data_IF_479934158344
#
_entry.id   IF_479934158344
#
_cell.length_a   1.000
_cell.length_b   1.000
_cell.length_c   1.000
_cell.angle_alpha   90.00
_cell.angle_beta   90.00
_cell.angle_gamma   90.00
#
_symmetry.space_group_name_H-M   'P 1'
#
loop_
_entity.id
_entity.type
_entity.pdbx_description
1 polymer ?
#
# COMPACT_ATOMS: atom_id res chain seq x y z
N UNK A 1 -16.02 -31.54 0.84
CA UNK A 1 -14.50 -31.41 1.70
C UNK A 1 -13.69 -30.13 0.97
N UNK A 2 -13.17 -28.77 2.33
CA UNK A 2 -12.38 -28.48 1.38
C UNK A 2 -10.81 -28.22 0.61
N UNK A 3 -11.40 -27.52 -0.33
CA UNK A 3 -9.85 -27.68 -1.44
C UNK A 3 -9.03 -27.45 -0.68
N UNK A 4 -7.88 -28.76 -0.98
CA UNK A 4 -6.72 -28.42 -0.53
C UNK A 4 -5.84 -26.76 -1.27
N UNK A 5 -5.06 -26.46 -0.12
CA UNK A 5 -4.44 -25.00 -0.79
C UNK A 5 -4.09 -25.00 -1.73
N UNK A 6 -3.50 -24.08 -3.28
CA UNK A 6 -2.71 -24.71 -4.21
C UNK A 6 -0.89 -24.72 -3.70
N UNK A 7 -0.81 -25.30 -4.36
CA UNK A 7 0.74 -25.84 -4.07
C UNK A 7 1.72 -24.47 -4.29
N UNK A 8 2.62 -24.02 -3.79
CA UNK A 8 3.51 -23.09 -4.00
C UNK A 8 5.43 -23.96 -3.88
N UNK A 9 6.05 -23.08 -4.81
CA UNK A 9 7.84 -23.16 -4.28
C UNK A 9 8.35 -22.37 -4.00
N UNK A 10 9.49 -22.24 -2.97
CA UNK A 10 9.93 -21.18 -3.04
C UNK A 10 11.21 -20.91 -3.55
N UNK A 11 11.66 -19.91 -4.32
CA UNK A 11 12.73 -19.84 -5.05
C UNK A 11 13.92 -19.67 -4.91
N UNK A 12 15.45 -18.90 -5.45
CA UNK A 12 16.05 -18.49 -4.48
C UNK A 12 15.86 -17.21 -4.40
N UNK A 13 16.35 -16.51 -3.21
CA UNK A 13 16.47 -15.56 -2.42
C UNK A 13 17.59 -14.46 -2.88
N UNK A 14 18.07 -14.96 -3.95
CA UNK A 14 19.29 -14.04 -4.16
C UNK A 14 19.11 -13.81 -5.99
N UNK A 15 19.18 -12.16 -6.34
CA UNK A 15 18.93 -11.82 -7.75
C UNK A 15 20.79 -11.82 -8.31
N UNK A 16 20.44 -11.66 -9.21
CA UNK A 16 21.57 -11.51 -10.23
C UNK A 16 22.68 -11.07 -9.34
N UNK A 17 22.82 -9.69 -8.87
CA UNK A 17 24.20 -9.57 -8.22
C UNK A 17 24.23 -9.52 -7.01
N UNK A 18 23.50 -11.09 -6.34
CA UNK A 18 23.62 -11.04 -5.15
C UNK A 18 22.77 -10.13 -3.83
N UNK A 19 22.01 -9.18 -4.68
CA UNK A 19 21.10 -8.91 -3.22
C UNK A 19 20.10 -9.57 -2.90
N UNK A 20 19.19 -9.49 -2.26
CA UNK A 20 18.23 -10.05 -1.62
C UNK A 20 17.05 -9.56 -2.10
N UNK A 21 16.02 -10.92 -2.33
CA UNK A 21 15.30 -10.97 -3.36
C UNK A 21 13.99 -11.63 -2.40
N UNK A 22 12.90 -11.55 -2.99
CA UNK A 22 11.83 -12.06 -2.58
C UNK A 22 12.00 -11.99 -1.16
N UNK A 23 11.72 -13.09 -0.09
CA UNK A 23 11.24 -13.27 1.19
C UNK A 23 12.72 -13.05 1.86
N UNK A 24 13.81 -12.81 1.31
CA UNK A 24 14.71 -12.47 2.02
C UNK A 24 14.59 -10.69 1.79
N UNK A 25 14.28 -10.35 0.92
CA UNK A 25 13.60 -8.91 0.93
C UNK A 25 13.17 -8.33 1.61
N UNK A 26 11.97 -9.20 2.64
CA UNK A 26 11.24 -8.30 3.76
C UNK A 26 11.58 -7.55 4.62
N UNK A 27 11.98 -6.58 4.91
CA UNK A 27 11.98 -5.67 5.91
C UNK A 27 11.44 -6.52 7.71
N UNK A 28 12.21 -6.20 8.59
CA UNK A 28 11.86 -6.60 9.86
C UNK A 28 10.43 -6.54 10.36
N UNK A 29 9.41 -6.88 11.71
CA UNK A 29 8.29 -6.85 11.77
C UNK A 29 8.06 -5.52 12.82
N UNK A 30 7.41 -4.54 12.75
CA UNK A 30 7.30 -3.83 13.41
C UNK A 30 6.48 -3.05 14.06
N UNK A 31 5.71 -2.80 15.35
CA UNK A 31 4.38 -2.72 15.66
C UNK A 31 3.57 -1.78 15.15
N UNK A 32 4.38 -0.63 14.46
CA UNK A 32 3.83 0.29 13.63
C UNK A 32 3.57 0.09 12.55
N UNK A 33 3.97 -1.29 11.76
CA UNK A 33 3.66 -1.14 10.43
C UNK A 33 1.95 -0.84 10.08
N UNK A 34 1.64 -0.47 8.78
CA UNK A 34 0.67 -0.61 8.26
C UNK A 34 0.23 -0.96 6.91
N UNK A 35 -0.74 -1.48 6.45
CA UNK A 35 -1.15 -1.95 5.40
C UNK A 35 -2.12 -1.15 4.49
N UNK A 36 -1.69 -0.96 3.66
CA UNK A 36 -2.41 0.39 2.55
C UNK A 36 -3.14 -0.02 1.21
N UNK A 37 -4.07 -0.01 1.04
CA UNK A 37 -5.29 -0.23 -0.04
C UNK A 37 -5.51 0.82 -0.31
N UNK A 38 -5.95 1.08 -2.06
CA UNK A 38 -6.77 2.70 -2.42
C UNK A 38 -7.89 1.78 -3.37
N UNK A 39 -9.19 2.86 -3.25
CA UNK A 39 -9.96 2.44 -4.61
C UNK A 39 -9.96 3.38 -5.49
N UNK A 40 -9.94 3.35 -6.51
CA UNK A 40 -9.98 4.43 -7.98
C UNK A 40 -11.32 4.32 -8.69
N UNK A 41 -11.69 5.88 -9.21
CA UNK A 41 -12.55 5.71 -10.35
C UNK A 41 -12.39 6.06 -11.70
N UNK A 42 -11.78 5.42 -12.43
CA UNK A 42 -11.28 5.84 -13.76
C UNK A 42 -12.39 6.80 -14.65
N UNK A 43 -13.41 6.57 -14.37
CA UNK A 43 -14.32 7.07 -15.67
C UNK A 43 -14.73 8.54 -15.62
N UNK A 44 -14.39 9.42 -14.99
CA UNK A 44 -14.17 10.72 -14.74
C UNK A 44 -12.73 10.95 -15.46
N UNK A 45 -12.71 12.38 -16.50
CA UNK A 45 -11.63 12.74 -16.56
C UNK A 45 -10.01 12.86 -15.73
N UNK A 46 -9.04 11.96 -15.82
CA UNK A 46 -8.49 11.61 -15.20
C UNK A 46 -7.86 10.53 -13.99
N UNK A 47 -9.41 10.49 -13.59
CA UNK A 47 -9.83 9.32 -12.74
C UNK A 47 -9.65 10.34 -11.40
N UNK A 48 -10.49 9.44 -10.16
CA UNK A 48 -10.49 9.67 -8.98
C UNK A 48 -10.15 8.98 -8.14
N UNK A 49 -9.17 9.22 -7.05
CA UNK A 49 -9.08 8.05 -6.07
C UNK A 49 -9.54 8.37 -4.97
N UNK A 50 -11.06 7.81 -4.67
CA UNK A 50 -12.00 8.11 -4.02
C UNK A 50 -11.99 7.43 -2.59
N UNK A 51 -11.34 6.58 -2.01
CA UNK A 51 -10.63 6.18 -1.21
C UNK A 51 -9.45 5.77 -0.80
N UNK A 52 -8.94 6.07 0.56
CA UNK A 52 -7.53 5.23 1.24
C UNK A 52 -8.20 4.63 2.05
N UNK A 53 -7.18 3.45 2.29
CA UNK A 53 -7.86 2.73 3.29
C UNK A 53 -6.32 2.42 3.77
N UNK A 54 -5.97 2.17 5.71
CA UNK A 54 -5.17 1.56 6.37
C UNK A 54 -5.52 0.50 7.06
N UNK A 55 -4.77 -0.50 7.24
CA UNK A 55 -5.29 -1.23 9.07
C UNK A 55 -3.71 -0.84 9.71
N UNK A 56 -4.26 -1.13 10.60
CA UNK A 56 -3.01 -1.29 11.70
C UNK A 56 -3.14 -1.97 13.01
N UNK A 57 -2.15 -2.81 13.37
CA UNK A 57 -2.25 -3.36 14.10
C UNK A 57 -2.94 -2.79 15.53
N UNK A 58 -3.50 -3.56 16.56
CA UNK A 58 -4.48 -2.79 17.67
C UNK A 58 -3.98 -4.22 18.46
N UNK A 59 -2.48 -4.15 19.39
CA UNK A 59 -1.94 -5.13 19.94
C UNK A 59 -2.97 -5.44 21.40
N UNK A 60 -3.27 -4.36 21.93
CA UNK A 60 -4.66 -5.10 22.79
C UNK A 60 -5.66 -5.46 22.73
N UNK A 61 -6.61 -4.83 21.78
CA UNK A 61 -7.45 -5.77 21.21
C UNK A 61 -6.79 -7.34 20.22
N UNK A 62 -6.13 -7.44 20.05
CA UNK A 62 -5.35 -8.85 18.89
C UNK A 62 -6.27 -8.72 17.96
N UNK A 63 -6.15 -7.38 17.70
CA UNK A 63 -7.19 -7.28 16.04
C UNK A 63 -6.36 -6.18 15.40
N UNK A 64 -7.13 -5.87 14.02
CA UNK A 64 -6.78 -4.65 13.18
C UNK A 64 -7.66 -3.74 13.18
N UNK A 65 -7.49 -2.29 13.66
CA UNK A 65 -7.76 -1.18 13.71
C UNK A 65 -8.16 -0.89 11.82
N UNK A 66 -9.36 0.11 11.33
CA UNK A 66 -9.06 0.45 10.39
C UNK A 66 -9.26 1.50 10.03
N UNK A 67 -8.71 2.68 9.08
CA UNK A 67 -8.63 3.64 9.02
C UNK A 67 -9.11 3.99 7.66
N UNK A 68 -9.98 5.22 7.39
CA UNK A 68 -10.25 5.65 5.81
C UNK A 68 -10.45 6.91 5.61
N UNK A 69 -9.96 7.34 4.69
CA UNK A 69 -9.84 8.68 3.88
C UNK A 69 -10.95 8.68 2.52
N UNK A 70 -12.01 9.69 2.50
CA UNK A 70 -12.49 9.48 1.49
C UNK A 70 -13.37 10.71 0.66
N UNK A 71 -13.05 10.90 -0.73
CA UNK A 71 -13.04 11.88 -1.79
C UNK A 71 -14.40 11.57 -2.57
N UNK A 72 -15.67 12.69 -2.79
CA UNK A 72 -15.87 12.35 -4.13
C UNK A 72 -16.35 13.62 -5.04
N UNK A 73 -14.58 14.10 -5.22
CA UNK A 73 -14.40 15.15 -5.97
C UNK A 73 -13.19 15.45 -6.23
N UNK A 74 -12.69 15.96 -6.47
CA UNK A 74 -10.71 16.69 -6.81
C UNK A 74 -10.62 17.13 -5.72
N UNK A 75 -11.32 18.11 -5.31
CA UNK A 75 -10.84 19.53 -3.82
C UNK A 75 -10.80 18.27 -2.84
N UNK A 76 -11.97 17.26 -2.50
CA UNK A 76 -12.07 16.56 -1.55
C UNK A 76 -10.69 14.99 -1.53
N UNK A 77 -10.48 14.83 -2.82
CA UNK A 77 -9.33 14.00 -3.15
C UNK A 77 -7.82 14.44 -2.95
N UNK A 78 -7.88 15.89 -2.54
CA UNK A 78 -6.69 16.61 -2.49
C UNK A 78 -6.48 16.76 -0.73
N UNK A 79 -7.84 16.68 -0.14
CA UNK A 79 -7.84 16.65 1.10
C UNK A 79 -7.69 15.06 2.32
N UNK A 80 -8.27 14.18 0.83
CA UNK A 80 -8.49 13.12 1.16
C UNK A 80 -6.65 12.80 1.88
N UNK A 81 -5.84 13.07 0.39
CA UNK A 81 -4.45 12.48 0.16
C UNK A 81 -3.61 13.24 0.90
N UNK A 82 -3.99 14.60 1.33
CA UNK A 82 -3.38 15.33 2.84
C UNK A 82 -3.38 14.45 4.01
N UNK A 83 -4.67 14.05 3.99
CA UNK A 83 -4.88 13.59 5.22
C UNK A 83 -4.29 12.07 5.56
N UNK A 84 -4.27 11.15 4.47
CA UNK A 84 -3.62 10.36 4.50
C UNK A 84 -2.28 10.50 4.70
N UNK A 85 -1.87 11.34 3.77
CA UNK A 85 -0.09 11.63 3.60
C UNK A 85 0.25 11.62 5.11
N UNK A 86 0.16 13.33 5.54
CA UNK A 86 0.16 13.36 7.19
C UNK A 86 0.64 12.42 8.25
N UNK A 87 -1.10 11.77 8.48
CA UNK A 87 -0.78 10.47 9.39
C UNK A 87 0.23 9.74 9.28
N UNK A 88 0.67 8.82 7.76
CA UNK A 88 1.40 8.21 7.57
C UNK A 88 2.92 8.70 8.24
N UNK A 89 2.91 9.97 7.24
CA UNK A 89 4.57 10.32 7.34
C UNK A 89 4.86 10.84 9.13
N UNK A 90 3.98 11.38 9.69
CA UNK A 90 3.86 11.44 10.91
C UNK A 90 4.10 9.97 12.14
N UNK A 91 3.84 9.36 11.38
CA UNK A 91 3.51 7.78 12.60
C UNK A 91 4.80 7.17 11.45
N UNK A 92 5.55 7.28 11.10
CA UNK A 92 6.87 7.05 9.84
C UNK A 92 7.73 7.79 11.04
N UNK A 93 7.96 8.91 11.30
CA UNK A 93 8.57 10.07 11.73
C UNK A 93 8.78 9.59 13.39
N UNK A 94 7.91 8.93 14.43
CA UNK A 94 8.04 8.13 15.35
C UNK A 94 8.19 6.89 15.39
N UNK A 95 8.52 6.24 13.55
CA UNK A 95 8.68 5.23 14.06
C UNK A 95 9.50 4.58 13.08
N UNK A 96 10.64 5.61 12.81
CA UNK A 96 11.60 5.50 11.39
C UNK A 96 12.18 3.82 10.85
N UNK A 97 11.81 2.58 11.79
CA UNK A 97 11.49 1.26 11.36
C UNK A 97 10.58 0.60 10.96
N UNK A 98 9.32 1.68 11.02
CA UNK A 98 7.87 0.68 10.36
C UNK A 98 8.05 0.75 8.80
N UNK A 99 7.56 0.09 8.09
CA UNK A 99 6.74 0.06 6.85
C UNK A 99 5.44 -0.35 6.56
N UNK A 100 4.88 0.47 5.29
CA UNK A 100 3.97 0.83 4.60
C UNK A 100 3.72 -0.44 3.78
N UNK A 101 2.91 -1.87 4.06
CA UNK A 101 2.54 -2.51 2.86
C UNK A 101 1.26 -2.36 2.08
N UNK A 102 1.26 -2.49 0.67
CA UNK A 102 0.65 -2.35 -0.60
C UNK A 102 0.95 -3.53 -1.24
N UNK A 103 -0.03 -3.67 -2.29
CA UNK A 103 0.09 -5.28 -3.21
C UNK A 103 0.11 -4.25 -4.37
N UNK A 104 1.25 -4.56 -5.18
CA UNK A 104 1.82 -4.10 -6.66
C UNK A 104 1.89 -2.30 -6.78
N UNK A 105 1.79 -2.20 -7.82
CA UNK A 105 2.50 -1.02 -8.34
C UNK A 105 1.34 0.37 -8.46
N UNK A 106 -0.36 0.07 -7.96
CA UNK A 106 -1.12 1.25 -7.91
C UNK A 106 -1.23 1.81 -7.31
N UNK A 107 -0.72 1.80 -6.21
CA UNK A 107 -0.51 2.29 -4.78
C UNK A 107 0.32 3.74 -4.71
N UNK A 108 1.21 3.54 -5.06
CA UNK A 108 2.79 4.13 -5.45
C UNK A 108 2.64 5.10 -6.84
N UNK A 109 1.92 4.66 -7.66
CA UNK A 109 1.84 5.24 -8.94
C UNK A 109 0.92 6.05 -8.20
N UNK A 110 -0.39 6.41 -8.01
CA UNK A 110 -1.30 7.37 -7.45
C UNK A 110 -1.14 8.18 -6.33
N UNK A 111 0.09 7.30 -5.41
CA UNK A 111 0.54 8.96 -4.45
C UNK A 111 1.74 9.64 -5.47
N UNK A 112 2.44 9.02 -5.96
CA UNK A 112 3.06 10.00 -6.85
C UNK A 112 2.04 11.09 -7.73
N UNK A 113 1.01 10.74 -8.48
CA UNK A 113 0.55 11.11 -9.39
C UNK A 113 -0.61 11.97 -8.61
N UNK A 114 -1.02 11.85 -7.40
CA UNK A 114 -1.52 12.88 -6.35
C UNK A 114 -0.95 13.69 -6.27
N UNK A 115 0.26 13.57 -5.98
CA UNK A 115 1.46 14.62 -5.05
C UNK A 115 1.52 15.96 -6.20
N UNK A 116 1.91 15.50 -7.06
CA UNK A 116 1.85 16.17 -8.65
C UNK A 116 0.52 16.65 -8.97
N UNK A 117 -0.54 16.02 -8.86
CA UNK A 117 -1.81 16.64 -9.71
C UNK A 117 -2.28 17.71 -8.59
N UNK A 118 -2.05 17.48 -7.19
CA UNK A 118 -2.41 18.29 -6.48
C UNK A 118 -1.04 19.81 -5.78
N UNK A 119 -0.16 19.59 -6.38
CA UNK A 119 0.68 20.37 -5.74
C UNK A 119 1.22 20.26 -4.49
N UNK A 120 1.18 18.92 -3.83
CA UNK A 120 1.21 18.96 -2.46
C UNK A 120 1.86 17.86 -1.97
N UNK A 121 2.11 17.77 -0.44
CA UNK A 121 3.37 16.95 -0.12
C UNK A 121 4.07 15.78 -0.73
N UNK A 122 4.66 16.49 -1.57
CA UNK A 122 5.74 16.06 -2.61
C UNK A 122 7.26 15.84 -2.04
N UNK A 123 7.48 16.55 -0.71
CA UNK A 123 8.66 16.17 0.05
C UNK A 123 8.62 15.01 0.79
N UNK A 124 7.38 14.78 1.24
CA UNK A 124 6.82 13.90 2.29
C UNK A 124 6.73 12.63 1.56
N UNK A 125 6.38 12.54 -0.35
CA UNK A 125 6.41 11.78 -0.62
C UNK A 125 7.72 10.89 -1.08
N UNK A 126 8.65 11.91 -1.46
CA UNK A 126 10.02 11.77 -1.72
C UNK A 126 10.53 11.06 -0.58
N UNK A 127 10.82 11.34 0.37
CA UNK A 127 11.43 11.07 1.60
C UNK A 127 10.88 9.60 2.08
N UNK A 128 9.85 9.01 2.07
CA UNK A 128 8.50 7.87 2.08
C UNK A 128 9.44 6.90 1.34
N UNK A 129 9.66 7.55 -0.21
CA UNK A 129 10.06 6.89 -1.29
C UNK A 129 11.95 6.32 -1.40
N UNK A 130 12.22 7.38 -0.95
CA UNK A 130 13.81 6.95 -0.79
C UNK A 130 14.23 6.46 0.39
N UNK A 131 13.34 6.25 1.39
CA UNK A 131 13.58 5.72 2.22
C UNK A 131 12.55 4.27 2.49
N UNK A 132 12.10 3.59 0.75
CA UNK A 132 12.14 2.55 1.21
C UNK A 132 11.08 2.26 2.06
N UNK A 133 10.19 3.25 2.38
CA UNK A 133 8.99 2.96 3.79
C UNK A 133 7.60 2.55 2.77
N UNK A 134 7.71 2.00 1.50
CA UNK A 134 6.61 1.20 1.08
C UNK A 134 7.20 0.18 0.52
N UNK A 135 6.63 -1.01 0.60
CA UNK A 135 7.00 -2.19 0.45
C UNK A 135 5.86 -2.95 -0.02
N UNK A 136 6.22 -3.44 -1.71
CA UNK A 136 5.34 -4.48 -2.94
C UNK A 136 5.42 -5.55 -2.38
N UNK A 137 4.29 -6.34 -1.96
CA UNK A 137 4.06 -7.84 -1.05
C UNK A 137 3.36 -8.32 -2.49
N UNK A 138 3.51 -7.60 -3.66
CA UNK A 138 3.54 -8.24 -5.28
C UNK A 138 5.03 -8.94 -5.62
N UNK A 139 5.75 -8.04 -5.41
CA UNK A 139 7.24 -8.17 -5.85
C UNK A 139 8.28 -9.12 -4.83
N UNK A 140 7.53 -9.14 -3.91
CA UNK A 140 7.95 -10.48 -2.83
C UNK A 140 7.41 -11.83 -3.32
N UNK A 141 6.21 -11.58 -3.42
CA UNK A 141 5.55 -13.06 -4.08
C UNK A 141 6.17 -13.03 -5.49
N UNK A 142 6.10 -12.40 -6.13
CA UNK A 142 6.73 -13.01 -7.71
C UNK A 142 8.43 -13.04 -7.55
N UNK A 143 8.93 -12.71 -6.86
CA UNK A 143 10.54 -13.18 -6.99
C UNK A 143 10.73 -14.33 -5.97
N UNK A 144 10.49 -14.41 -4.82
CA UNK A 144 10.37 -15.51 -3.71
C UNK A 144 9.44 -16.59 -4.09
N UNK A 145 8.23 -16.62 -4.34
CA UNK A 145 7.59 -17.52 -4.94
C UNK A 145 7.00 -18.33 -6.23
N UNK A 146 6.75 -19.85 -6.21
CA UNK A 146 6.34 -20.20 -7.71
C UNK A 146 4.90 -20.70 -7.16
N UNK A 147 3.75 -20.34 -7.74
CA UNK A 147 2.30 -20.87 -7.27
C UNK A 147 1.64 -21.48 -8.24
N UNK A 148 0.71 -22.36 -7.25
CA UNK A 148 0.13 -23.07 -8.32
C UNK A 148 -1.37 -22.16 -8.53
N UNK A 149 -1.23 -21.15 -9.24
CA UNK A 149 -2.53 -20.25 -9.48
C UNK A 149 -2.24 -19.52 -10.94
N UNK A 150 -3.46 -19.65 -11.66
CA UNK A 150 -3.08 -18.65 -12.81
C UNK A 150 -2.84 -17.56 -12.62
N UNK A 151 -2.80 -17.06 -11.96
CA UNK A 151 -1.99 -15.38 -11.62
C UNK A 151 -1.27 -15.31 -10.55
N UNK A 152 -0.81 -14.02 -10.24
CA UNK A 152 -0.32 -13.68 -9.23
C UNK A 152 -0.92 -12.59 -8.57
N UNK A 153 -2.13 -12.41 -8.82
CA UNK A 153 -3.01 -11.36 -8.28
C UNK A 153 -3.55 -11.43 -6.59
N UNK A 154 -3.47 -10.68 -6.02
CA UNK A 154 -4.10 -10.98 -4.40
C UNK A 154 -4.87 -11.84 -4.57
N UNK A 155 -5.75 -12.11 -5.09
CA UNK A 155 -7.13 -12.71 -5.05
C UNK A 155 -6.47 -14.35 -5.24
N UNK A 156 -5.91 -14.66 -6.17
CA UNK A 156 -5.27 -15.86 -6.39
C UNK A 156 -4.09 -15.98 -5.12
N UNK A 157 -3.49 -15.24 -4.86
CA UNK A 157 -2.37 -15.60 -3.55
C UNK A 157 -2.97 -15.83 -2.73
N UNK A 158 -4.14 -15.38 -2.42
CA UNK A 158 -5.02 -15.47 -1.14
C UNK A 158 -5.33 -16.87 -0.71
N UNK A 159 -5.46 -17.89 -1.39
CA UNK A 159 -6.15 -18.87 -1.44
C UNK A 159 -4.50 -19.57 -0.82
N UNK A 160 -3.29 -19.25 -0.77
CA UNK A 160 -2.16 -19.58 0.15
C UNK A 160 -2.50 -19.65 1.71
N UNK A 161 -2.96 -18.83 1.74
CA UNK A 161 -3.02 -18.63 3.26
C UNK A 161 -4.61 -18.58 3.71
N UNK A 162 -5.70 -17.94 3.20
CA UNK A 162 -7.09 -18.12 3.81
C UNK A 162 -7.88 -18.37 2.97
N UNK A 163 -9.10 -19.47 3.71
CA UNK A 163 -10.20 -19.38 2.37
C UNK A 163 -10.90 -18.01 1.92
N UNK A 164 -11.56 -19.24 0.28
CA UNK A 164 -12.46 -17.54 -0.54
C UNK A 164 -13.06 -16.70 0.24
N UNK A 165 -13.47 -15.56 -0.37
CA UNK A 165 -14.16 -14.79 0.32
C UNK A 165 -15.41 -14.86 -0.48
N UNK A 166 -16.60 -14.76 0.25
CA UNK A 166 -18.01 -14.72 0.43
C UNK A 166 -18.38 -13.00 0.17
N UNK A 167 -17.49 -12.49 -0.30
CA UNK A 167 -18.51 -10.84 -0.42
C UNK A 167 -18.74 -10.67 -1.75
N UNK A 168 -19.69 -9.67 -1.72
CA UNK A 168 -20.43 -9.34 -2.79
C UNK A 168 -19.43 -8.57 -3.80
N UNK A 169 -18.82 -7.83 -3.03
CA UNK A 169 -17.71 -7.10 -3.91
C UNK A 169 -17.01 -7.74 -4.11
N UNK A 170 -16.20 -8.20 -5.14
CA UNK A 170 -14.79 -9.35 -4.94
C UNK A 170 -14.23 -9.09 -5.60
N UNK A 171 -13.92 -8.10 -7.12
CA UNK A 171 -13.03 -7.40 -7.29
C UNK A 171 -12.81 -5.88 -7.42
N UNK A 172 -12.09 -5.56 -8.44
CA UNK A 172 -11.51 -3.92 -8.50
C UNK A 172 -12.73 -3.39 -9.60
N UNK A 173 -12.99 -4.43 -10.17
CA UNK A 173 -13.79 -3.96 -11.04
C UNK A 173 -15.19 -3.22 -10.60
N UNK A 174 -15.55 -4.48 -9.68
CA UNK A 174 -17.37 -4.85 -8.75
C UNK A 174 -16.61 -3.16 -8.16
N UNK A 175 -15.71 -2.64 -7.51
CA UNK A 175 -15.85 -1.83 -6.98
C UNK A 175 -16.07 -0.62 -7.50
N UNK A 176 -15.92 -0.22 -8.80
CA UNK A 176 -15.98 0.68 -9.89
C UNK A 176 -17.34 0.65 -10.20
N UNK A 177 -18.17 -0.84 -10.61
CA UNK A 177 -19.21 -0.49 -10.80
C UNK A 177 -20.14 0.06 -9.41
N UNK A 178 -20.02 -0.41 -8.38
CA UNK A 178 -20.92 -0.29 -7.15
C UNK A 178 -20.51 1.87 -7.01
N UNK A 179 -19.64 2.19 -7.32
CA UNK A 179 -18.88 3.57 -7.27
C UNK A 179 -20.26 4.39 -8.42
N UNK A 180 -20.20 3.69 -9.31
CA UNK A 180 -20.44 4.38 -10.44
C UNK A 180 -22.51 3.96 -9.82
N UNK A 181 -22.75 3.34 -9.39
CA UNK A 181 -24.73 3.15 -8.92
C UNK A 181 -24.28 3.92 -8.12
N UNK A 182 -23.78 4.12 -6.86
CA UNK A 182 -23.43 4.99 -6.26
C UNK A 182 -23.64 6.49 -6.65
N UNK A 183 -22.78 7.14 -7.56
CA UNK A 183 -23.33 8.16 -7.96
C UNK A 183 -24.56 8.38 -8.74
N UNK A 184 -25.14 7.16 -9.62
CA UNK A 184 -26.35 7.61 -9.70
C UNK A 184 -27.40 7.58 -8.94
N UNK A 185 -27.55 6.84 -7.92
CA UNK A 185 -28.36 7.29 -6.45
C UNK A 185 -28.16 8.37 -5.66
N UNK A 186 -29.13 8.26 -5.12
CA UNK A 186 -29.81 9.85 -4.02
C UNK A 186 -29.51 8.99 -2.64
N UNK A 187 -28.38 7.80 -1.86
CA UNK A 187 -27.60 7.79 -0.90
C UNK A 187 -26.56 8.67 -0.86
N UNK A 188 -26.91 8.84 0.89
CA UNK A 188 -25.85 9.52 1.23
C UNK A 188 -24.34 9.61 0.84
N UNK A 189 -23.40 10.64 0.97
CA UNK A 189 -21.98 10.63 0.73
C UNK A 189 -21.73 10.30 2.17
N UNK A 190 -21.94 10.09 3.24
CA UNK A 190 -21.26 9.72 4.24
C UNK A 190 -21.74 7.92 4.11
N UNK A 191 -20.72 7.15 4.00
CA UNK A 191 -20.50 5.94 4.08
C UNK A 191 -21.07 5.24 5.21
N UNK A 192 -21.49 5.99 6.25
CA UNK A 192 -21.76 5.05 7.43
C UNK A 192 -23.74 4.80 6.63
N UNK A 193 -23.78 5.98 6.13
CA UNK A 193 -25.47 6.01 5.85
C UNK A 193 -25.52 5.49 4.12
N UNK A 194 -25.01 4.60 3.84
CA UNK A 194 -24.93 4.38 2.07
C UNK A 194 -24.46 3.02 2.49
N UNK A 195 -25.44 1.92 1.63
CA UNK A 195 -25.57 0.38 1.83
C UNK A 195 -24.27 0.55 0.78
N UNK A 196 -24.51 1.09 -0.56
CA UNK A 196 -23.30 0.84 -1.52
C UNK A 196 -22.02 1.34 -1.14
N UNK A 197 -21.61 2.68 -0.61
CA UNK A 197 -20.58 3.28 0.01
C UNK A 197 -19.66 2.34 0.95
N UNK A 198 -20.74 1.92 2.32
CA UNK A 198 -20.46 0.69 3.09
C UNK A 198 -19.84 -0.87 2.20
N UNK A 199 -20.30 -1.03 1.33
CA UNK A 199 -19.99 -2.41 0.95
C UNK A 199 -18.47 -2.26 0.50
N UNK A 200 -18.30 -1.17 -0.39
CA UNK A 200 -17.01 -0.29 -0.78
C UNK A 200 -16.22 -0.55 0.38
N UNK A 201 -16.47 0.32 1.33
CA UNK A 201 -15.80 -0.08 2.88
C UNK A 201 -15.20 -1.09 3.35
N UNK A 202 -15.57 -2.00 3.66
CA UNK A 202 -16.02 -3.18 3.56
C UNK A 202 -14.93 -4.26 3.04
N UNK A 203 -15.26 -3.99 1.49
CA UNK A 203 -14.14 -4.70 0.62
C UNK A 203 -12.74 -3.63 1.00
N UNK A 204 -12.51 -2.52 0.81
CA UNK A 204 -11.35 -1.97 0.87
C UNK A 204 -10.59 -2.25 2.28
N UNK A 205 -11.06 -2.10 3.28
CA UNK A 205 -11.33 -2.83 4.81
C UNK A 205 -10.42 -4.47 4.44
N UNK A 206 -11.09 -5.12 4.07
CA UNK A 206 -10.44 -6.74 3.64
C UNK A 206 -9.59 -6.83 2.83
N UNK A 207 -9.21 -5.60 2.16
CA UNK A 207 -7.82 -5.65 0.82
C UNK A 207 -6.81 -5.04 2.14
N UNK A 208 -6.78 -4.47 2.56
CA UNK A 208 -5.86 -4.05 4.02
C UNK A 208 -5.30 -4.96 4.70
N UNK A 209 -6.68 -5.67 4.89
CA UNK A 209 -6.61 -7.04 6.31
C UNK A 209 -5.78 -8.48 5.38
N UNK A 210 -6.07 -8.24 4.13
CA UNK A 210 -5.90 -9.21 3.40
C UNK A 210 -4.10 -9.24 2.67
N UNK A 211 -3.78 -8.10 2.95
CA UNK A 211 -2.29 -8.05 2.49
C UNK A 211 -1.72 -7.86 3.86
N UNK A 212 -2.53 -7.90 4.96
CA UNK A 212 -1.35 -7.90 6.31
C UNK A 212 -1.23 -9.35 6.86
N UNK A 213 -2.41 -10.27 6.31
CA UNK A 213 -2.21 -11.61 6.57
C UNK A 213 -1.30 -12.19 5.50
N UNK A 214 -1.00 -12.18 4.18
CA UNK A 214 0.10 -12.10 3.34
C UNK A 214 1.52 -12.08 3.52
N UNK A 215 1.33 -10.85 4.45
CA UNK A 215 2.98 -10.61 4.88
C UNK A 215 3.37 -11.79 6.35
N UNK A 216 1.98 -12.18 7.40
CA UNK A 216 2.36 -12.95 8.16
C UNK A 216 2.45 -14.30 7.93
N UNK A 217 1.55 -14.57 6.68
CA UNK A 217 1.81 -15.92 6.05
C UNK A 217 3.71 -16.14 5.27
N UNK A 218 3.72 -14.84 4.77
CA UNK A 218 5.54 -14.90 3.92
C UNK A 218 6.23 -15.12 4.82
N UNK A 219 6.02 -14.07 6.27
CA UNK A 219 7.03 -14.39 7.34
C UNK A 219 7.49 -16.48 7.81
N UNK A 220 5.67 -16.45 7.78
CA UNK A 220 5.85 -18.00 8.14
C UNK A 220 6.36 -19.01 7.15
N UNK A 221 6.57 -18.67 5.85
CA UNK A 221 7.16 -19.59 5.07
C UNK A 221 8.92 -19.63 5.05
N UNK A 222 8.85 -18.15 5.11
CA UNK A 222 10.53 -17.53 5.04
C UNK A 222 11.06 -18.25 6.34
N UNK A 223 10.32 -18.24 7.33
CA UNK A 223 10.89 -18.91 8.64
C UNK A 223 11.26 -20.71 8.80
N UNK A 224 10.20 -21.17 8.09
CA UNK A 224 9.92 -22.71 7.94
C UNK A 224 11.01 -23.12 6.94
N UNK A 225 11.65 -21.88 5.81
CA UNK A 225 12.73 -22.58 5.04
C UNK A 225 14.17 -21.66 5.29
N UNK A 226 13.97 -21.41 7.09
CA UNK A 226 14.90 -20.61 7.23
C UNK A 226 16.18 -19.83 6.61
N UNK A 227 15.14 -18.38 5.95
CA UNK A 227 15.56 -17.52 5.02
C UNK A 227 15.65 -16.22 6.32
N UNK A 228 17.05 -15.39 6.04
CA UNK A 228 17.13 -14.63 6.78
C UNK A 228 16.32 -13.46 5.82
N UNK A 229 15.51 -12.52 6.91
CA UNK A 229 15.16 -11.23 6.11
C UNK A 229 16.25 -10.43 6.26
N UNK A 230 15.75 -9.36 5.41
CA UNK A 230 17.23 -8.02 5.13
C UNK A 230 17.37 -7.53 6.65
N UNK A 231 18.44 -7.63 7.30
CA UNK A 231 18.69 -6.68 8.20
C UNK A 231 18.00 -5.30 8.25
N UNK A 232 17.11 -4.61 9.65
CA UNK A 232 17.00 -3.44 9.41
C UNK A 232 17.73 -2.32 9.30
N UNK A 233 18.63 -1.72 7.97
CA UNK A 233 19.76 -0.63 7.67
C UNK A 233 18.84 0.25 8.78
N UNK A 234 18.85 0.33 10.67
CA UNK A 234 18.52 1.43 11.17
C UNK A 234 18.41 3.13 10.32
N UNK A 235 17.09 3.28 9.84
CA UNK A 235 17.59 4.98 9.32
C UNK A 235 17.82 5.84 10.12
N UNK A 236 19.23 6.14 9.92
CA UNK A 236 19.68 7.45 10.26
C UNK A 236 18.97 8.35 9.96
N UNK A 237 18.40 9.04 11.12
CA UNK A 237 17.26 10.34 11.41
C UNK A 237 17.40 11.35 9.64
N UNK A 238 16.13 11.68 9.32
CA UNK A 238 16.69 12.54 7.87
C UNK A 238 17.79 13.66 7.72
N UNK A 239 18.82 13.53 7.44
CA UNK A 239 20.10 14.55 7.32
C UNK A 239 19.27 15.67 6.90
N UNK A 240 19.48 16.24 7.32
CA UNK A 240 18.84 17.95 6.98
C UNK A 240 19.44 18.53 5.78
N UNK A 241 18.27 18.42 4.78
CA UNK A 241 18.61 18.52 3.21
C UNK A 241 20.30 19.73 3.15
N UNK A 242 21.31 18.77 2.90
CA UNK A 242 22.57 19.19 2.50
C UNK A 242 22.56 20.53 1.64
N UNK A 243 22.32 21.87 2.02
CA UNK A 243 22.98 23.13 1.85
C UNK A 243 23.22 22.91 0.01
N UNK A 244 22.49 23.76 -0.67
CA UNK A 244 23.25 23.52 -1.88
C UNK A 244 24.23 24.09 -1.98
N UNK A 245 25.48 23.81 -2.55
CA UNK A 245 26.61 24.52 -2.66
C UNK A 245 26.56 25.89 -3.18
N UNK A 246 27.49 26.90 -2.34
CA UNK A 246 27.29 28.11 -3.57
C UNK A 246 27.48 28.24 -5.05
N UNK A 247 28.25 27.10 -5.71
CA UNK A 247 28.20 26.86 -6.69
C UNK A 247 26.91 26.44 -7.70
N UNK A 248 26.10 25.60 -6.34
CA UNK A 248 25.07 24.81 -7.34
C UNK A 248 23.55 25.80 -7.72
N UNK A 249 23.91 26.49 -6.30
CA UNK A 249 22.79 28.18 -6.51
C UNK A 249 23.12 29.52 -7.29
N UNK A 250 24.51 29.03 -7.65
CA UNK A 250 24.90 30.33 -8.37
C UNK A 250 24.25 29.81 -9.72
N UNK A 251 24.24 28.46 -10.24
CA UNK A 251 24.06 28.26 -11.36
C UNK A 251 22.57 28.27 -11.65
N UNK A 252 21.81 27.60 -10.48
CA UNK A 252 20.44 27.98 -10.86
C UNK A 252 19.85 29.15 -11.06
N UNK A 253 20.50 30.30 -10.14
CA UNK A 253 20.14 31.92 -10.31
C UNK A 253 20.17 32.76 -12.07
N UNK A 254 21.34 31.66 -12.37
CA UNK A 254 21.45 31.93 -13.90
C UNK A 254 20.98 31.35 -14.80
N UNK A 255 20.64 30.19 -14.37
CA UNK A 255 19.40 29.85 -15.31
C UNK A 255 17.92 29.97 -15.13
N UNK A 256 17.57 30.79 -14.19
CA UNK A 256 16.14 31.33 -14.06
C UNK A 256 16.24 33.14 -14.77
N UNK A 257 17.48 33.64 -15.08
CA UNK A 257 17.47 34.85 -15.83
C UNK A 257 17.59 34.81 -16.99
N UNK A 258 17.18 33.47 -17.84
CA UNK A 258 17.23 33.12 -19.66
C UNK A 258 16.04 33.02 -20.18
#
# INVERSE_FOLDING_TARGET
>A
MPEAPPRYQVLSQSGLNGEAVGLAALPPDHPADVWFDMEGYPLVPGGLEYLFGVCIWNGPALSYDFMDWWAHNRNEEKVAFEGFLDWVFHRWQDNPSMHIYHYANYEISAVRRLSTRHDTRQDEVDQLLRHEVFVDLYQVVRQGLRIGEDSYSIKSVEHLYRPRRATQVATAADSIVQYSRWIESQQSRDWSRSSILKGIRDYNEDDCRSTAQLLNWLRLVAKEHHIAGTPSNAITAPSTPAELSPEVVARLNAAIQL
#
